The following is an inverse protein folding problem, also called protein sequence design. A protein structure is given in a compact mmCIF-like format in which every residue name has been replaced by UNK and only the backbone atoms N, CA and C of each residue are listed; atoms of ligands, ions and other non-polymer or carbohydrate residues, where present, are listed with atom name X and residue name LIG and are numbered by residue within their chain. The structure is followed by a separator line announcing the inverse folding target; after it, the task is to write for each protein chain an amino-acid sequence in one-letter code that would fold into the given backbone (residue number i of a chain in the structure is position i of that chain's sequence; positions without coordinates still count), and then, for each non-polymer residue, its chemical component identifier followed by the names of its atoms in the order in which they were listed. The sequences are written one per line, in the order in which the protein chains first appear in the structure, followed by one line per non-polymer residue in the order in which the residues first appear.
data_IF_406150789549
#
_entry.id   IF_406150789549
#
_cell.length_a   1.000
_cell.length_b   1.000
_cell.length_c   1.000
_cell.angle_alpha   90.00
_cell.angle_beta   90.00
_cell.angle_gamma   90.00
#
_symmetry.space_group_name_H-M   'P 1'
#
loop_
_entity.id
_entity.type
_entity.pdbx_description
1 polymer ?
#
# COMPACT_ATOMS: atom_id res chain seq x y z
N UNK A 1 16.41 12.60 -4.48
CA UNK A 1 16.14 12.67 -3.52
C UNK A 1 15.16 11.67 -3.29
N UNK A 2 14.68 11.27 -1.58
CA UNK A 2 13.75 10.25 -1.56
C UNK A 2 12.12 11.35 -1.17
N UNK A 3 11.04 10.89 -0.99
CA UNK A 3 9.71 11.77 -0.57
C UNK A 3 8.90 10.35 -0.59
N UNK A 4 7.88 10.93 0.43
CA UNK A 4 7.38 9.87 1.05
C UNK A 4 6.04 9.80 0.33
N UNK A 5 5.39 8.78 -0.10
CA UNK A 5 4.05 8.46 -0.57
C UNK A 5 2.97 7.63 -0.05
N UNK A 6 1.63 7.88 0.23
CA UNK A 6 0.88 7.07 0.79
C UNK A 6 -0.07 6.30 -0.55
N UNK A 7 -0.16 4.86 -0.39
CA UNK A 7 -0.45 4.29 -1.42
C UNK A 7 -1.84 3.64 -0.95
N UNK A 8 -2.79 3.87 -1.16
CA UNK A 8 -4.24 3.15 -0.70
C UNK A 8 -4.34 1.93 -1.78
N UNK A 9 -4.43 0.88 -1.58
CA UNK A 9 -4.59 -0.41 -1.67
C UNK A 9 -5.99 -1.40 -1.38
N UNK A 10 -6.72 -1.65 -2.74
CA UNK A 10 -7.55 -2.49 -2.12
C UNK A 10 -6.93 -4.05 -2.28
N UNK A 11 -7.16 -5.07 -1.46
CA UNK A 11 -6.75 -6.38 -1.64
C UNK A 11 -8.36 -7.80 -1.38
N UNK A 12 -7.84 -8.09 -2.63
CA UNK A 12 -9.25 -9.33 -2.43
C UNK A 12 -8.33 -10.41 -1.37
N UNK A 13 -9.08 -11.30 -0.49
CA UNK A 13 -8.19 -12.39 -0.22
C UNK A 13 -9.31 -13.48 -0.16
N UNK A 14 -9.32 -14.48 -0.45
CA UNK A 14 -10.16 -15.49 -0.08
C UNK A 14 -9.70 -16.55 0.64
N UNK A 15 -10.46 -15.90 2.10
CA UNK A 15 -10.16 -16.64 3.45
C UNK A 15 -10.84 -17.88 3.39
N UNK A 16 -10.84 -19.29 3.62
CA UNK A 16 -10.78 -20.02 3.57
C UNK A 16 -12.19 -20.66 4.27
N UNK A 17 -12.16 -20.07 5.49
CA UNK A 17 -13.24 -19.54 6.35
C UNK A 17 -14.33 -18.24 6.87
N UNK A 18 -14.56 -17.74 5.49
CA UNK A 18 -15.13 -16.69 5.73
C UNK A 18 -15.49 -16.07 4.07
N UNK A 19 -15.19 -16.94 3.52
CA UNK A 19 -15.46 -16.60 1.48
C UNK A 19 -14.52 -15.22 1.22
N UNK A 20 -15.04 -14.46 0.42
CA UNK A 20 -13.91 -13.44 -0.79
C UNK A 20 -14.48 -12.24 0.61
N UNK A 21 -12.88 -12.01 1.43
CA UNK A 21 -13.16 -10.45 2.20
C UNK A 21 -12.14 -9.34 0.98
N UNK A 22 -12.73 -8.46 1.07
CA UNK A 22 -12.19 -7.49 0.37
C UNK A 22 -11.93 -6.44 1.76
N UNK A 23 -10.56 -5.99 1.64
CA UNK A 23 -9.57 -5.09 2.58
C UNK A 23 -9.03 -4.06 2.00
N UNK A 24 -9.18 -2.58 2.62
CA UNK A 24 -8.48 -1.46 2.28
C UNK A 24 -7.38 -1.13 2.71
N UNK A 25 -6.35 -0.79 2.36
CA UNK A 25 -5.19 -0.79 3.03
C UNK A 25 -4.62 0.30 2.57
N UNK A 26 -3.60 1.41 2.93
CA UNK A 26 -2.89 2.59 3.17
C UNK A 26 -1.50 1.83 3.73
N UNK A 27 -0.61 2.11 2.17
CA UNK A 27 0.71 1.88 2.42
C UNK A 27 1.45 3.41 2.60
N UNK A 28 2.36 3.03 3.57
CA UNK A 28 3.31 4.86 3.62
C UNK A 28 4.67 3.84 3.06
N UNK A 29 5.23 4.42 1.82
CA UNK A 29 6.60 4.39 0.79
C UNK A 29 7.32 5.66 0.43
N UNK A 30 8.44 5.14 1.08
CA UNK A 30 9.38 5.98 0.67
C UNK A 30 10.65 5.54 -0.47
N UNK A 31 10.30 6.52 -1.66
CA UNK A 31 10.04 6.73 -3.04
C UNK A 31 11.18 7.39 -3.82
N UNK A 32 11.67 7.50 -4.66
CA UNK A 32 12.55 8.97 -5.58
C UNK A 32 11.18 9.65 -6.26
N UNK A 33 10.16 8.63 -6.70
CA UNK A 33 9.11 8.89 -7.84
C UNK A 33 7.72 8.21 -7.17
N UNK A 34 6.77 8.60 -7.96
CA UNK A 34 5.27 7.79 -8.08
C UNK A 34 6.02 6.32 -8.39
N UNK A 35 6.31 6.57 -9.30
CA UNK A 35 6.40 4.63 -10.09
C UNK A 35 6.82 3.69 -9.57
N UNK A 36 8.41 4.20 -8.38
CA UNK A 36 9.29 3.24 -7.80
C UNK A 36 8.35 2.80 -6.73
N UNK A 37 7.64 3.73 -5.87
CA UNK A 37 6.89 3.81 -5.26
C UNK A 37 5.49 2.53 -5.40
N UNK A 38 4.92 2.85 -6.62
CA UNK A 38 4.10 1.74 -7.22
C UNK A 38 4.41 0.17 -7.40
N UNK A 39 6.02 0.40 -8.02
CA UNK A 39 6.67 -0.93 -8.37
C UNK A 39 7.21 -1.49 -6.99
N UNK A 40 7.46 -0.80 -5.88
CA UNK A 40 7.73 -1.01 -4.20
C UNK A 40 6.25 -1.67 -3.92
N UNK A 41 5.13 -1.30 -3.97
CA UNK A 41 4.19 -1.76 -3.49
C UNK A 41 3.41 -2.94 -4.41
N UNK A 42 3.30 -3.08 -5.39
CA UNK A 42 3.26 -4.60 -6.15
C UNK A 42 4.29 -5.61 -5.40
N UNK A 43 5.77 -5.34 -5.33
CA UNK A 43 6.37 -5.93 -5.09
C UNK A 43 6.36 -6.73 -3.49
N UNK A 44 5.96 -5.84 -2.42
CA UNK A 44 5.54 -6.14 -1.41
C UNK A 44 4.17 -7.10 -1.37
N UNK A 45 3.14 -7.11 -1.95
CA UNK A 45 2.28 -7.40 -2.17
C UNK A 45 2.45 -8.81 -2.58
N UNK A 46 3.73 -9.30 -3.88
CA UNK A 46 3.32 -10.23 -4.38
C UNK A 46 4.33 -10.95 -2.84
N UNK A 47 5.00 -10.41 -2.40
CA UNK A 47 5.98 -11.05 -1.01
C UNK A 47 4.88 -11.61 0.01
N UNK A 48 3.86 -10.80 -0.32
CA UNK A 48 3.11 -11.06 1.12
C UNK A 48 1.70 -12.16 0.76
N UNK A 49 1.97 -12.56 -0.80
CA UNK A 49 1.50 -13.78 -0.94
C UNK A 49 -0.01 -13.46 -1.97
N UNK A 50 0.28 -12.34 -2.51
CA UNK A 50 -1.00 -11.74 -3.39
C UNK A 50 -0.76 -12.11 -4.70
N UNK A 51 -1.60 -12.77 -5.16
CA UNK A 51 -1.45 -12.79 -6.89
C UNK A 51 -1.77 -11.10 -7.65
N UNK A 52 -1.17 -10.90 -8.62
CA UNK A 52 -1.85 -9.59 -9.38
C UNK A 52 -3.11 -9.57 -9.25
N UNK A 53 -4.34 -10.15 -9.71
CA UNK A 53 -5.66 -10.24 -9.65
C UNK A 53 -6.44 -10.10 -7.99
N UNK A 54 -5.38 -9.96 -7.35
CA UNK A 54 -6.17 -9.91 -5.96
C UNK A 54 -5.79 -8.65 -5.24
N UNK A 55 -4.79 -7.76 -5.75
CA UNK A 55 -4.88 -6.62 -5.43
C UNK A 55 -4.63 -5.43 -6.76
N UNK A 56 -5.14 -4.29 -6.37
CA UNK A 56 -5.52 -3.02 -7.06
C UNK A 56 -5.02 -1.64 -6.10
N UNK A 57 -3.84 -1.42 -7.03
CA UNK A 57 -3.81 0.54 -6.42
C UNK A 57 -4.55 1.32 -6.78
N UNK A 58 -5.49 1.71 -5.48
CA UNK A 58 -5.97 2.82 -6.40
C UNK A 58 -5.75 3.95 -6.17
N UNK A 59 -4.83 4.87 -5.56
CA UNK A 59 -4.21 6.07 -5.45
C UNK A 59 -2.94 5.64 -4.52
N UNK A 60 -2.15 6.62 -5.58
CA UNK A 60 -1.01 7.14 -5.06
C UNK A 60 -0.83 8.64 -4.62
N UNK A 61 -0.57 8.89 -3.48
CA UNK A 61 0.13 10.77 -3.23
C UNK A 61 1.09 11.03 -2.12
N UNK A 62 1.77 11.89 -3.25
CA UNK A 62 2.97 12.19 -2.31
C UNK A 62 2.98 13.18 -1.30
N UNK A 63 3.32 12.76 -0.05
CA UNK A 63 2.84 13.60 1.72
C UNK A 63 3.73 14.17 1.61
N UNK A 64 4.21 15.36 1.68
CA UNK A 64 5.16 16.54 2.13
C UNK A 64 5.06 16.73 4.08
N UNK A 65 6.16 15.56 4.74
CA UNK A 65 6.19 15.54 6.03
C UNK A 65 5.94 17.21 6.16
N UNK A 66 5.15 17.68 7.42
CA UNK A 66 5.79 18.59 7.98
C UNK A 66 6.77 18.74 9.22
N UNK A 67 7.45 19.64 9.55
CA UNK A 67 8.26 19.11 10.98
C UNK A 67 7.13 19.12 11.70
N UNK A 68 7.16 17.61 12.62
CA UNK A 68 7.01 17.26 14.03
C UNK A 68 5.31 16.54 13.72
N UNK A 69 5.24 15.87 12.64
CA UNK A 69 3.92 15.26 11.88
C UNK A 69 4.12 13.33 12.39
N UNK A 70 3.15 12.93 13.34
CA UNK A 70 2.96 11.54 13.20
C UNK A 70 2.87 10.68 11.65
N UNK A 71 3.08 10.53 10.86
CA UNK A 71 3.74 9.62 9.80
C UNK A 71 1.92 8.82 9.45
N UNK A 72 2.02 8.12 10.55
CA UNK A 72 1.00 6.79 10.50
C UNK A 72 1.02 6.27 11.54
N UNK A 73 -0.19 5.34 12.00
CA UNK A 73 -0.55 4.99 13.34
C UNK A 73 -1.21 3.10 12.28
N UNK A 74 -0.25 2.12 12.44
CA UNK A 74 -0.58 1.10 12.48
C UNK A 74 -1.74 0.01 13.76
N UNK A 75 -3.09 0.26 13.50
CA UNK A 75 -3.94 -0.90 13.98
C UNK A 75 -4.15 -1.79 13.41
N UNK A 76 -3.63 -2.95 14.47
CA UNK A 76 -3.94 -4.33 13.76
C UNK A 76 -5.24 -5.01 14.44
#
# INVERSE_FOLDING_TARGET
MMRLFKVKSKVSRKVQELGEGTSYVSLLVLAKDEKEAENLVEKYFQEEGAKKENFEILKIEEIKPKEGEVLGVIVG
#
